data_IF_739303797142
#
_entry.id   IF_739303797142
#
_cell.length_a   1.000
_cell.length_b   1.000
_cell.length_c   1.000
_cell.angle_alpha   90.00
_cell.angle_beta   90.00
_cell.angle_gamma   90.00
#
_symmetry.space_group_name_H-M   'P 1'
#
loop_
_entity.id
_entity.type
_entity.pdbx_description
1 polymer ?
#
# COMPACT_ATOMS: atom_id res chain seq x y z
N UNK A 1 -2.42 -1.58 -9.72
CA UNK A 1 -3.53 -2.19 -9.09
C UNK A 1 -3.09 -2.99 -8.27
N UNK A 2 -2.74 -2.84 -6.53
CA UNK A 2 -2.29 -3.22 -5.88
C UNK A 2 -3.44 -4.18 -4.69
N UNK A 3 -2.93 -5.50 -4.51
CA UNK A 3 -3.75 -6.21 -3.92
C UNK A 3 -2.99 -6.38 -2.35
N UNK A 4 -3.97 -6.43 -0.93
CA UNK A 4 -3.29 -6.89 0.20
C UNK A 4 -4.36 -8.47 -0.16
N UNK A 5 -3.72 -9.34 0.63
CA UNK A 5 -4.07 -10.38 0.50
C UNK A 5 -5.40 -10.64 1.34
N UNK A 6 -5.45 -9.96 2.26
CA UNK A 6 -6.61 -9.95 3.13
C UNK A 6 -8.30 -9.14 2.62
N UNK A 7 -7.92 -7.93 1.93
CA UNK A 7 -8.71 -7.22 2.02
C UNK A 7 -9.23 -6.94 0.30
N UNK A 8 -8.44 -7.06 -1.01
CA UNK A 8 -8.77 -7.46 -2.16
C UNK A 8 -8.13 -6.21 -2.85
N UNK A 9 -9.00 -5.63 -4.31
CA UNK A 9 -7.67 -4.99 -5.18
C UNK A 9 -8.06 -3.01 -4.41
N UNK A 10 -6.75 -2.70 -4.48
CA UNK A 10 -6.20 -1.35 -3.86
C UNK A 10 -5.79 -0.73 -5.14
N UNK A 11 -6.11 0.95 -5.34
CA UNK A 11 -5.38 1.98 -6.48
C UNK A 11 -4.33 2.49 -5.47
N UNK A 12 -3.17 2.20 -6.35
CA UNK A 12 -2.30 3.22 -5.41
C UNK A 12 -2.57 4.58 -5.91
N UNK A 13 -2.32 5.79 -4.66
CA UNK A 13 -2.80 7.12 -4.86
C UNK A 13 -1.33 8.02 -4.97
N UNK A 14 -0.53 7.54 -4.46
CA UNK A 14 0.71 8.35 -4.04
C UNK A 14 1.83 7.84 -3.08
N UNK A 15 2.87 8.47 -2.83
CA UNK A 15 3.64 8.36 -2.03
C UNK A 15 3.94 9.62 -1.05
N UNK A 16 3.69 8.98 0.26
CA UNK A 16 3.03 10.05 1.34
C UNK A 16 3.84 9.87 2.89
N UNK A 17 4.90 10.72 3.24
CA UNK A 17 5.75 10.85 4.31
C UNK A 17 4.88 11.31 5.52
N UNK A 18 4.13 9.74 6.15
CA UNK A 18 4.05 9.93 7.57
C UNK A 18 5.16 10.15 8.56
N UNK A 19 4.04 11.00 9.86
CA UNK A 19 5.48 10.98 10.63
C UNK A 19 5.08 9.87 11.56
N UNK A 20 5.42 8.36 11.94
CA UNK A 20 4.99 7.63 12.74
C UNK A 20 6.38 7.27 13.89
N UNK A 21 5.61 7.54 15.19
CA UNK A 21 6.92 7.40 16.38
C UNK A 21 7.92 8.08 16.56
N UNK A 22 7.90 9.38 15.89
CA UNK A 22 8.42 10.85 15.96
C UNK A 22 10.06 10.23 15.26
N UNK A 23 9.76 9.44 13.76
CA UNK A 23 10.35 9.51 12.38
C UNK A 23 9.43 9.59 11.53
N UNK A 24 9.89 10.36 10.03
CA UNK A 24 9.58 10.10 8.69
C UNK A 24 9.02 8.92 8.30
N UNK A 25 8.54 8.20 7.64
CA UNK A 25 8.41 7.25 7.17
C UNK A 25 7.50 7.19 6.17
N UNK A 26 8.60 7.46 4.54
CA UNK A 26 7.31 7.01 3.45
C UNK A 26 6.40 6.15 3.13
N UNK A 27 5.48 5.87 2.97
CA UNK A 27 4.11 5.22 3.11
C UNK A 27 3.95 5.41 1.71
N UNK A 28 3.16 4.28 1.10
CA UNK A 28 2.21 4.47 -0.08
C UNK A 28 1.05 4.37 0.42
N UNK A 29 0.48 5.17 -0.14
CA UNK A 29 -1.12 5.60 -0.44
C UNK A 29 -2.06 4.57 -1.11
N UNK A 30 -2.81 3.75 -0.58
CA UNK A 30 -3.43 2.84 -1.23
C UNK A 30 -4.87 3.20 -0.84
N UNK A 31 -6.05 3.53 -1.64
CA UNK A 31 -7.30 3.13 -1.92
C UNK A 31 -8.31 1.98 -1.84
N UNK A 32 -8.88 1.09 -1.20
CA UNK A 32 -10.01 0.29 -1.58
C UNK A 32 -11.15 0.87 -2.41
N UNK A 33 -11.78 -0.67 -2.76
CA UNK A 33 -13.04 -0.62 -2.28
C UNK A 33 -13.98 -0.33 -1.36
N UNK A 34 -14.93 1.21 -1.35
CA UNK A 34 -15.45 1.32 -0.37
C UNK A 34 -14.86 2.40 0.34
N UNK A 35 -13.76 3.49 -0.19
CA UNK A 35 -13.35 4.13 0.31
C UNK A 35 -12.10 4.29 1.44
N UNK A 36 -11.92 2.70 1.94
CA UNK A 36 -11.36 2.34 2.98
C UNK A 36 -8.87 3.13 2.49
N UNK A 37 -8.33 3.65 3.66
CA UNK A 37 -7.62 4.15 2.48
C UNK A 37 -6.25 3.12 3.60
N UNK A 38 -5.35 2.66 2.95
CA UNK A 38 -3.77 2.09 3.79
C UNK A 38 -3.03 2.89 3.10
N UNK A 39 -2.14 2.65 4.56
CA UNK A 39 -0.62 3.43 4.52
C UNK A 39 0.12 2.07 4.61
N UNK A 40 1.32 2.04 3.51
CA UNK A 40 1.94 0.58 4.00
C UNK A 40 3.71 1.27 3.78
N UNK A 41 4.20 1.50 4.75
CA UNK A 41 5.75 1.84 5.06
C UNK A 41 6.57 1.30 3.73
N UNK A 42 7.37 2.04 2.67
CA UNK A 42 8.44 1.46 1.85
C UNK A 42 9.05 0.13 2.16
N UNK A 43 9.53 0.54 3.24
CA UNK A 43 10.32 -1.18 4.14
C UNK A 43 10.21 -2.31 4.16
N UNK A 44 8.08 -1.96 4.17
CA UNK A 44 7.43 -3.14 4.15
C UNK A 44 6.63 -4.00 3.09
N UNK A 45 7.32 -3.30 1.85
CA UNK A 45 6.55 -3.51 0.15
C UNK A 45 6.56 -4.80 0.46
N UNK A 46 7.76 -5.36 0.67
CA UNK A 46 8.26 -6.78 0.45
C UNK A 46 7.18 -8.07 0.91
N UNK A 47 6.56 -7.39 2.03
CA UNK A 47 5.11 -8.04 2.09
C UNK A 47 3.69 -7.73 1.55
N UNK A 48 3.61 -6.37 0.51
CA UNK A 48 3.00 -6.46 -0.39
C UNK A 48 3.00 -7.59 -1.37
N UNK A 49 2.19 -8.58 -1.14
CA UNK A 49 2.06 -9.37 -2.63
C UNK A 49 1.65 -8.11 -4.32
N UNK A 50 2.10 -8.05 -4.98
CA UNK A 50 2.13 -7.69 -6.22
C UNK A 50 0.86 -8.65 -7.24
N UNK A 51 -0.20 -7.84 -6.73
CA UNK A 51 -0.93 -8.73 -7.96
C UNK A 51 -0.86 -8.09 -8.89
N UNK A 52 -0.56 -8.89 -10.11
CA UNK A 52 -0.11 -7.72 -11.43
C UNK A 52 1.56 -8.71 -11.58
N UNK A 53 2.50 -9.13 -11.33
CA UNK A 53 2.79 -9.90 -12.09
C UNK A 53 3.29 -11.38 -11.78
N UNK A 54 2.08 -12.03 -12.03
CA UNK A 54 1.95 -13.54 -12.43
C UNK A 54 1.05 -13.17 -13.12
N UNK A 55 1.22 -12.39 -14.35
CA UNK A 55 0.18 -13.28 -15.79
C UNK A 55 1.20 -13.59 -16.37
N UNK A 56 1.55 -14.83 -17.26
CA UNK A 56 2.46 -14.95 -18.47
C UNK A 56 1.70 -14.17 -19.66
#
# INVERSE_FOLDING_TARGET
LIVHADHGIGRYEGLETLDINNAPHDCLNLTYHGGDRLYVPVENIDRLTRYGSDNP
#
